data_IF_379182968990
#
_entry.id   IF_379182968990
#
_cell.length_a   1.000
_cell.length_b   1.000
_cell.length_c   1.000
_cell.angle_alpha   90.00
_cell.angle_beta   90.00
_cell.angle_gamma   90.00
#
_symmetry.space_group_name_H-M   'P 1'
#
loop_
_entity.id
_entity.type
_entity.pdbx_description
1 polymer ?
#
# COMPACT_ATOMS: atom_id res chain seq x y z
N UNK A 1 0.07 0.64 17.74
CA UNK A 1 -1.51 0.48 16.51
C UNK A 1 -1.74 -0.34 16.34
N UNK A 2 -2.83 -1.29 17.02
CA UNK A 2 -3.46 -2.29 16.92
C UNK A 2 -4.05 -2.16 15.37
N UNK A 3 -3.92 -3.22 14.63
CA UNK A 3 -4.76 -3.33 13.49
C UNK A 3 -5.44 -3.93 14.27
N UNK A 4 -6.84 -3.53 13.85
CA UNK A 4 -8.13 -4.16 14.39
C UNK A 4 -8.07 -5.31 13.25
N UNK A 5 -8.81 -6.33 13.50
CA UNK A 5 -8.85 -7.83 13.38
C UNK A 5 -9.69 -7.84 11.98
N UNK A 6 -10.56 -7.12 12.83
CA UNK A 6 -12.00 -6.48 11.36
C UNK A 6 -10.82 -6.12 9.58
N UNK A 7 -10.12 -5.05 10.36
CA UNK A 7 -9.47 -4.78 9.30
C UNK A 7 -8.48 -5.65 8.00
N UNK A 8 -8.27 -6.74 8.95
CA UNK A 8 -7.07 -7.52 8.38
C UNK A 8 -8.33 -8.60 7.31
N UNK A 9 -9.36 -8.98 7.70
CA UNK A 9 -10.70 -9.27 7.34
C UNK A 9 -11.15 -8.46 6.03
N UNK A 10 -11.47 -7.26 5.85
CA UNK A 10 -11.91 -6.68 4.64
C UNK A 10 -10.95 -6.21 4.26
N UNK A 11 -9.49 -6.46 4.11
CA UNK A 11 -8.15 -6.51 3.46
C UNK A 11 -8.44 -7.98 2.70
N UNK A 12 -8.39 -8.83 3.28
CA UNK A 12 -8.36 -10.55 2.29
C UNK A 12 -9.82 -10.35 1.65
N UNK A 13 -10.99 -10.31 2.67
CA UNK A 13 -12.27 -10.03 1.60
C UNK A 13 -12.13 -9.57 0.44
N UNK A 14 -11.39 -7.87 -0.02
CA UNK A 14 -11.44 -6.88 -0.48
C UNK A 14 -12.37 -5.87 -0.79
N UNK A 15 -13.64 -5.87 0.73
CA UNK A 15 -14.30 -5.53 1.04
C UNK A 15 -13.94 -3.93 1.16
N UNK A 16 -12.79 -3.42 1.58
CA UNK A 16 -12.18 -2.28 1.78
C UNK A 16 -12.05 -1.62 0.37
N UNK A 17 -11.17 -2.63 -0.38
CA UNK A 17 -11.09 -1.77 -1.43
C UNK A 17 -12.08 -1.74 -2.64
N UNK A 18 -13.54 -1.91 -2.46
CA UNK A 18 -14.92 -2.28 -3.00
C UNK A 18 -15.41 -0.65 -2.38
N UNK A 19 -14.63 -0.32 -1.15
CA UNK A 19 -15.56 0.95 -0.03
C UNK A 19 -14.89 1.99 -1.14
N UNK A 20 -13.18 1.62 -1.46
CA UNK A 20 -12.17 2.86 -1.16
C UNK A 20 -12.19 3.42 -2.33
N UNK A 21 -11.97 2.19 -3.69
CA UNK A 21 -12.11 2.69 -4.64
C UNK A 21 -12.67 3.83 -5.62
N UNK A 22 -14.11 3.62 -5.01
CA UNK A 22 -15.31 5.13 -5.41
C UNK A 22 -14.85 6.37 -4.79
N UNK A 23 -13.72 6.02 -3.78
CA UNK A 23 -13.35 7.74 -2.83
C UNK A 23 -11.77 7.65 -2.66
N UNK A 24 -11.13 7.01 -3.87
CA UNK A 24 -9.40 7.16 -4.31
C UNK A 24 -9.70 7.99 -5.20
N UNK A 25 -9.00 9.10 -5.89
CA UNK A 25 -8.21 8.90 -7.48
C UNK A 25 -7.48 8.48 -7.93
N UNK A 26 -7.64 7.14 -8.46
CA UNK A 26 -6.73 6.34 -9.33
C UNK A 26 -6.55 6.88 -10.85
N UNK A 27 -5.03 6.51 -10.86
CA UNK A 27 -4.46 6.65 -12.26
C UNK A 27 -3.82 5.29 -12.55
N UNK A 28 -4.38 4.98 -14.02
CA UNK A 28 -3.69 3.55 -14.01
C UNK A 28 -2.97 3.94 -15.35
N UNK A 29 -1.68 4.08 -15.75
CA UNK A 29 -0.74 4.34 -17.11
C UNK A 29 -1.04 5.78 -16.99
N UNK A 30 -1.08 6.57 -15.94
CA UNK A 30 -0.96 8.25 -16.63
C UNK A 30 -2.49 8.65 -16.62
N UNK A 31 -3.46 7.73 -17.03
CA UNK A 31 -5.06 7.92 -17.14
C UNK A 31 -5.59 8.58 -16.19
N UNK A 32 -6.56 9.26 -15.67
CA UNK A 32 -7.06 9.33 -14.36
C UNK A 32 -8.64 8.29 -14.82
N UNK A 33 -8.96 7.13 -13.61
CA UNK A 33 -9.90 6.10 -14.07
C UNK A 33 -10.72 6.67 -13.17
N UNK A 34 -10.51 7.08 -11.80
CA UNK A 34 -11.55 7.55 -10.91
C UNK A 34 -11.14 9.43 -10.63
N UNK A 35 -11.98 10.10 -10.36
CA UNK A 35 -12.03 11.48 -9.76
C UNK A 35 -12.40 11.26 -9.09
N UNK A 36 -12.69 11.13 -7.86
CA UNK A 36 -13.60 11.89 -6.81
C UNK A 36 -13.89 12.76 -6.44
N UNK A 37 -14.21 13.85 -7.05
CA UNK A 37 -13.83 15.40 -7.47
C UNK A 37 -14.93 15.51 -8.31
N UNK A 38 -15.37 14.47 -9.16
CA UNK A 38 -16.19 14.58 -10.33
C UNK A 38 -17.55 14.31 -9.58
N UNK A 39 -18.51 14.48 -9.98
CA UNK A 39 -19.58 14.62 -9.46
C UNK A 39 -20.70 13.36 -9.65
N UNK A 40 -20.34 12.33 -9.13
CA UNK A 40 -20.85 11.27 -8.67
C UNK A 40 -22.33 11.37 -9.28
N UNK A 41 -22.91 10.46 -10.09
CA UNK A 41 -24.33 10.41 -10.60
C UNK A 41 -24.45 9.32 -9.05
N UNK A 42 -24.08 8.93 -8.01
CA UNK A 42 -24.50 8.02 -6.99
C UNK A 42 -24.16 6.89 -7.68
N UNK A 43 -23.33 6.33 -8.16
CA UNK A 43 -22.98 4.99 -8.88
C UNK A 43 -21.62 4.29 -9.01
N UNK A 44 -21.75 3.63 -8.10
CA UNK A 44 -20.05 3.38 -7.38
C UNK A 44 -19.67 2.72 -9.33
N UNK A 45 -18.64 3.31 -9.18
CA UNK A 45 -17.27 3.34 -10.65
C UNK A 45 -17.51 1.57 -11.09
N UNK A 46 -17.54 0.49 -10.15
CA UNK A 46 -17.23 -0.79 -10.58
C UNK A 46 -18.94 -1.33 -10.99
N UNK A 47 -19.72 -0.76 -10.18
CA UNK A 47 -20.86 -1.24 -10.72
C UNK A 47 -21.39 -0.14 -11.90
N UNK A 48 -21.06 0.46 -12.12
CA UNK A 48 -21.36 1.74 -13.18
C UNK A 48 -20.27 0.87 -14.31
N UNK A 49 -19.44 -0.27 -14.21
CA UNK A 49 -18.53 -1.13 -15.72
C UNK A 49 -19.61 -1.93 -15.50
N UNK A 50 -19.64 -2.67 -14.42
CA UNK A 50 -20.26 -3.90 -14.84
C UNK A 50 -21.75 -3.80 -15.64
N UNK A 51 -22.44 -2.78 -15.33
CA UNK A 51 -23.52 -2.39 -16.48
C UNK A 51 -23.39 -2.05 -17.71
N UNK A 52 -21.99 -1.27 -18.04
CA UNK A 52 -21.68 -1.06 -19.50
C UNK A 52 -21.34 -2.15 -19.98
N UNK A 53 -20.71 -3.22 -19.17
CA UNK A 53 -20.56 -4.69 -19.75
C UNK A 53 -20.46 -5.38 -19.45
N UNK A 54 -21.77 -6.05 -19.41
CA UNK A 54 -22.37 -7.17 -18.15
C UNK A 54 -21.49 -8.27 -19.27
N UNK A 55 -21.19 -9.01 -19.82
CA UNK A 55 -20.93 -9.83 -20.30
C UNK A 55 -19.49 -10.00 -20.23
N UNK A 56 -18.53 -9.05 -20.39
CA UNK A 56 -17.14 -8.76 -20.48
C UNK A 56 -17.33 -8.80 -19.11
N UNK A 57 -17.61 -8.22 -17.73
CA UNK A 57 -17.30 -8.33 -16.91
C UNK A 57 -17.67 -9.82 -15.82
N UNK A 58 -19.09 -10.54 -16.68
CA UNK A 58 -19.34 -11.91 -16.07
C UNK A 58 -18.03 -12.54 -16.47
N UNK A 59 -17.61 -12.36 -17.64
CA UNK A 59 -16.23 -13.58 -17.98
C UNK A 59 -14.84 -13.03 -16.82
N UNK A 60 -14.48 -11.62 -16.82
CA UNK A 60 -13.77 -11.60 -15.88
C UNK A 60 -14.03 -12.19 -14.55
N UNK A 61 -15.30 -11.85 -14.22
CA UNK A 61 -15.12 -12.61 -12.30
C UNK A 61 -15.30 -14.28 -12.79
N UNK A 62 -15.30 -15.26 -13.58
CA UNK A 62 -15.08 -16.33 -13.94
C UNK A 62 -14.21 -16.08 -13.82
N UNK A 63 -13.28 -15.51 -14.48
CA UNK A 63 -11.73 -15.71 -14.35
C UNK A 63 -11.05 -15.89 -13.37
N UNK A 64 -11.30 -14.58 -12.47
CA UNK A 64 -10.65 -14.33 -11.00
C UNK A 64 -11.17 -15.48 -10.49
N UNK A 65 -12.41 -16.11 -10.51
CA UNK A 65 -13.37 -17.35 -9.47
C UNK A 65 -12.26 -18.79 -9.51
N UNK A 66 -11.84 -18.78 -10.65
CA UNK A 66 -10.96 -20.16 -11.45
C UNK A 66 -9.54 -20.02 -11.06
N UNK A 67 -9.11 -18.65 -10.82
CA UNK A 67 -8.09 -18.37 -10.30
C UNK A 67 -7.93 -19.02 -8.79
N UNK A 68 -8.77 -18.42 -7.96
CA UNK A 68 -9.16 -18.69 -6.21
C UNK A 68 -9.31 -19.83 -6.02
N UNK A 69 -10.40 -20.49 -7.19
CA UNK A 69 -10.34 -22.23 -6.57
C UNK A 69 -8.72 -22.77 -7.00
N UNK A 70 -8.18 -22.53 -8.03
CA UNK A 70 -6.68 -22.99 -8.43
C UNK A 70 -5.89 -22.77 -6.85
N UNK A 71 -6.04 -21.99 -6.06
CA UNK A 71 -5.09 -21.71 -4.67
C UNK A 71 -5.53 -22.60 -3.82
N UNK A 72 -6.86 -22.27 -3.37
CA UNK A 72 -7.61 -22.51 -2.27
C UNK A 72 -8.55 -24.07 -2.35
N UNK A 73 -8.66 -24.95 -3.63
CA UNK A 73 -9.76 -26.08 -4.05
C UNK A 73 -10.82 -25.96 -4.19
N UNK A 74 -10.98 -26.40 -5.27
CA UNK A 74 -12.63 -26.05 -5.67
C UNK A 74 -13.96 -26.55 -4.67
N UNK A 75 -13.73 -27.20 -4.45
CA UNK A 75 -14.53 -27.58 -3.07
C UNK A 75 -14.87 -26.11 -1.71
N UNK A 76 -14.27 -25.38 -1.57
CA UNK A 76 -14.26 -24.66 -0.61
C UNK A 76 -14.99 -23.13 -1.16
N UNK A 77 -16.01 -23.15 -0.19
CA UNK A 77 -16.69 -21.79 -0.31
C UNK A 77 -15.68 -20.39 0.00
N UNK A 78 -16.11 -19.78 -1.69
CA UNK A 78 -15.34 -18.03 -1.42
C UNK A 78 -16.46 -17.22 -1.82
N UNK A 79 -17.71 -17.65 -1.35
CA UNK A 79 -18.80 -16.24 -1.47
C UNK A 79 -18.25 -15.14 -0.63
N UNK A 80 -17.29 -15.46 0.60
CA UNK A 80 -16.61 -14.35 1.49
C UNK A 80 -15.88 -13.14 0.85
N UNK A 81 -15.64 -13.73 -0.71
CA UNK A 81 -14.31 -12.99 -1.31
C UNK A 81 -15.02 -12.70 -2.74
N UNK A 82 -16.17 -12.72 -2.59
CA UNK A 82 -17.17 -11.80 -3.89
C UNK A 82 -16.44 -10.25 -4.04
N UNK A 83 -16.26 -9.66 -3.38
CA UNK A 83 -15.81 -8.23 -3.47
C UNK A 83 -14.19 -8.32 -3.59
N UNK A 84 -13.76 -9.58 -3.55
CA UNK A 84 -12.38 -9.64 -3.93
C UNK A 84 -12.56 -9.83 -5.61
N UNK A 85 -12.98 -10.85 -5.93
CA UNK A 85 -13.36 -11.19 -6.97
C UNK A 85 -13.59 -10.00 -7.91
N UNK A 86 -14.73 -8.74 -7.52
CA UNK A 86 -15.59 -7.96 -7.95
C UNK A 86 -14.40 -7.21 -8.72
N UNK A 87 -13.66 -6.63 -7.76
CA UNK A 87 -12.40 -5.71 -7.41
C UNK A 87 -11.69 -6.22 -8.76
N UNK A 88 -11.31 -7.08 -8.43
CA UNK A 88 -10.12 -7.99 -9.29
C UNK A 88 -10.49 -8.01 -11.08
N UNK A 89 -11.81 -8.08 -11.47
CA UNK A 89 -12.58 -8.10 -12.58
C UNK A 89 -12.17 -6.75 -13.31
N UNK A 90 -12.71 -6.03 -11.83
CA UNK A 90 -12.75 -4.24 -12.48
C UNK A 90 -11.29 -4.18 -12.80
N UNK A 91 -10.37 -4.20 -11.82
CA UNK A 91 -8.85 -3.54 -12.40
C UNK A 91 -8.43 -4.02 -13.43
N UNK A 92 -9.03 -5.48 -13.83
CA UNK A 92 -8.58 -5.87 -15.04
C UNK A 92 -8.98 -5.70 -16.21
N UNK A 93 -10.61 -5.14 -15.90
CA UNK A 93 -11.32 -3.98 -16.81
C UNK A 93 -10.12 -3.04 -17.25
N UNK A 94 -9.93 -2.40 -16.11
CA UNK A 94 -9.39 -1.14 -16.51
C UNK A 94 -7.79 -1.42 -17.18
N UNK A 95 -7.28 -2.14 -16.63
CA UNK A 95 -5.96 -2.52 -17.19
C UNK A 95 -5.75 -2.90 -18.80
N UNK A 96 -7.10 -3.55 -18.89
CA UNK A 96 -7.03 -3.78 -20.83
C UNK A 96 -7.78 -2.01 -21.08
N UNK A 97 -8.28 -1.31 -21.01
CA UNK A 97 -8.81 -0.11 -21.79
C UNK A 97 -7.67 0.45 -21.97
N UNK A 98 -6.59 0.36 -20.85
CA UNK A 98 -5.67 1.72 -20.80
C UNK A 98 -4.38 0.78 -20.66
N UNK A 99 -4.10 -0.01 -21.16
CA UNK A 99 -2.56 -0.79 -21.73
C UNK A 99 -2.60 -2.15 -21.60
N UNK A 100 -1.64 -2.79 -20.71
CA UNK A 100 -0.85 -3.64 -20.40
C UNK A 100 -1.81 -4.33 -19.26
N UNK A 101 -2.04 -5.55 -19.82
CA UNK A 101 -2.28 -6.57 -18.31
C UNK A 101 -1.41 -6.94 -17.52
N UNK A 102 -1.31 -6.99 -16.17
CA UNK A 102 -0.59 -7.73 -15.18
C UNK A 102 -1.32 -9.04 -15.06
N UNK A 103 -0.44 -9.82 -14.39
CA UNK A 103 -0.22 -10.80 -14.36
C UNK A 103 -1.60 -10.99 -13.04
N UNK A 104 -2.54 -12.38 -13.07
CA UNK A 104 -3.73 -12.51 -11.78
C UNK A 104 -3.12 -11.45 -10.80
N UNK A 105 -2.26 -12.72 -10.22
CA UNK A 105 -1.55 -12.78 -8.44
C UNK A 105 -1.43 -10.97 -8.35
N UNK A 106 -0.41 -10.49 -9.18
CA UNK A 106 -0.49 -8.99 -9.21
C UNK A 106 -2.12 -8.05 -8.90
N UNK A 107 -3.01 -8.40 -9.84
CA UNK A 107 -4.23 -7.95 -9.88
C UNK A 107 -4.57 -8.17 -8.40
N UNK A 108 -4.71 -8.97 -8.06
CA UNK A 108 -4.60 -10.05 -6.38
C UNK A 108 -5.03 -9.67 -5.13
N UNK A 109 -2.76 -9.14 -5.76
CA UNK A 109 -2.45 -8.23 -4.84
C UNK A 109 -2.58 -6.99 -4.59
N UNK A 110 -3.13 -6.36 -5.74
CA UNK A 110 -3.43 -4.99 -6.02
C UNK A 110 -4.72 -4.93 -5.15
N UNK A 111 -5.91 -5.52 -5.14
CA UNK A 111 -6.85 -5.68 -4.45
C UNK A 111 -6.49 -5.62 -2.52
N UNK A 112 -5.86 -6.25 -2.14
CA UNK A 112 -5.32 -5.88 -0.60
C UNK A 112 -4.57 -4.82 -0.47
N UNK A 113 -3.93 -4.33 -1.63
CA UNK A 113 -3.36 -2.68 -1.19
C UNK A 113 -4.31 -1.44 -1.69
N UNK A 114 -4.95 -1.75 -2.39
CA UNK A 114 -5.74 -0.55 -2.37
C UNK A 114 -6.53 0.06 -1.63
N UNK A 115 -6.61 -0.77 -0.56
CA UNK A 115 -6.95 -0.06 1.05
C UNK A 115 -5.61 0.43 1.35
N UNK A 116 -5.72 2.06 1.27
CA UNK A 116 -4.87 3.31 1.65
C UNK A 116 -3.14 2.76 2.52
N UNK A 117 -2.59 2.05 2.41
CA UNK A 117 -1.54 1.53 3.46
C UNK A 117 -1.46 0.50 4.89
N UNK A 118 -2.18 -0.28 4.62
CA UNK A 118 -2.44 -1.12 5.69
C UNK A 118 -1.07 -1.92 5.78
N UNK A 119 0.57 -1.95 4.80
CA UNK A 119 1.80 -2.39 5.35
C UNK A 119 2.59 -1.15 5.59
N UNK A 120 2.45 -0.26 4.76
CA UNK A 120 3.23 0.86 4.68
C UNK A 120 2.85 1.81 5.86
N UNK A 121 1.64 1.56 6.85
CA UNK A 121 1.63 1.83 7.56
C UNK A 121 2.73 1.90 8.84
N UNK A 122 3.65 0.95 8.45
CA UNK A 122 4.79 0.77 9.60
C UNK A 122 5.72 2.12 8.92
N UNK A 123 6.11 2.13 7.65
CA UNK A 123 7.04 3.41 7.84
C UNK A 123 6.20 5.22 7.95
N UNK A 124 5.21 4.94 7.81
CA UNK A 124 4.42 6.02 8.05
C UNK A 124 4.16 5.98 9.45
N UNK A 125 4.45 4.76 10.57
CA UNK A 125 4.90 4.74 11.65
C UNK A 125 5.75 5.46 12.27
N UNK A 126 6.71 4.92 11.72
CA UNK A 126 8.05 5.40 11.88
C UNK A 126 8.18 6.98 11.48
N UNK A 127 7.60 7.47 10.78
CA UNK A 127 7.48 8.92 10.72
C UNK A 127 6.53 9.36 11.96
N UNK A 128 5.53 8.84 12.49
CA UNK A 128 4.72 9.24 12.85
C UNK A 128 5.18 9.28 14.21
N UNK A 129 5.76 7.90 14.48
CA UNK A 129 6.67 7.84 15.95
C UNK A 129 7.63 9.06 16.36
N UNK A 130 8.36 9.51 15.32
CA UNK A 130 8.96 10.50 14.89
C UNK A 130 8.45 12.05 15.51
N UNK A 131 7.20 12.08 14.95
CA UNK A 131 6.35 13.18 15.03
C UNK A 131 5.73 13.08 16.23
N UNK A 132 4.71 12.20 16.71
CA UNK A 132 4.27 11.74 17.77
C UNK A 132 4.80 12.77 18.86
N UNK A 133 5.91 13.28 19.35
CA UNK A 133 6.06 13.32 20.46
C UNK A 133 5.71 15.30 20.75
N UNK A 134 6.07 15.59 19.29
CA UNK A 134 6.34 16.86 18.88
C UNK A 134 4.77 17.09 18.49
N UNK A 135 4.09 16.48 18.42
CA UNK A 135 2.55 16.65 17.98
C UNK A 135 2.18 16.43 19.37
N UNK A 136 1.80 15.77 20.42
CA UNK A 136 1.36 15.79 21.33
C UNK A 136 2.21 16.94 22.57
N UNK A 137 3.08 17.13 22.52
CA UNK A 137 3.95 18.49 23.15
C UNK A 137 3.19 19.58 22.61
N UNK A 138 2.75 19.71 21.26
CA UNK A 138 2.44 21.30 20.79
C UNK A 138 0.30 21.02 20.68
N UNK A 139 -0.13 20.18 21.21
CA UNK A 139 -1.65 19.56 20.77
C UNK A 139 -2.03 19.74 19.08
N UNK A 140 -1.47 19.54 18.68
CA UNK A 140 -1.49 19.35 16.86
C UNK A 140 -1.95 17.93 16.65
N UNK A 141 -3.07 18.00 15.77
CA UNK A 141 -3.70 16.96 15.26
C UNK A 141 -3.64 17.10 13.33
N UNK A 142 -2.94 15.92 12.89
CA UNK A 142 -3.25 15.44 11.69
C UNK A 142 -4.56 15.35 11.25
N UNK A 143 -4.99 16.16 10.38
CA UNK A 143 -6.17 15.81 9.40
C UNK A 143 -5.97 15.09 7.93
N UNK A 144 -6.28 13.52 7.39
CA UNK A 144 -5.75 13.11 6.27
C UNK A 144 -6.90 13.48 5.00
N UNK A 145 -6.45 14.44 4.28
CA UNK A 145 -6.58 14.47 2.59
C UNK A 145 -6.74 13.36 2.19
N UNK A 146 -7.27 13.77 0.59
CA UNK A 146 -7.64 12.73 -0.14
C UNK A 146 -6.37 11.90 -0.51
N UNK A 147 -6.55 10.43 -1.04
CA UNK A 147 -5.33 9.57 -1.58
C UNK A 147 -5.59 9.73 -3.21
N UNK A 148 -4.46 10.13 -3.72
CA UNK A 148 -3.74 10.17 -5.06
C UNK A 148 -3.07 8.17 -5.39
N UNK A 149 -3.85 7.39 -5.89
CA UNK A 149 -2.98 5.90 -5.78
C UNK A 149 -2.54 6.08 -7.79
N UNK A 150 -1.36 6.15 -8.03
CA UNK A 150 -0.66 5.83 -9.48
C UNK A 150 -0.37 4.47 -9.62
N UNK A 151 -1.07 3.74 -10.40
CA UNK A 151 -0.24 2.56 -10.83
C UNK A 151 0.32 2.64 -12.66
N UNK A 152 1.51 2.35 -12.87
CA UNK A 152 2.55 1.97 -13.93
C UNK A 152 2.43 0.75 -13.82
N UNK A 153 1.66 -0.20 -15.07
CA UNK A 153 1.91 -1.20 -15.68
C UNK A 153 3.41 -1.37 -16.22
N UNK A 154 4.53 -1.96 -15.82
CA UNK A 154 5.68 -1.82 -16.50
C UNK A 154 6.26 -3.01 -17.59
N UNK A 155 5.16 -4.32 -17.03
CA UNK A 155 4.84 -5.20 -18.09
C UNK A 155 4.31 -6.23 -17.05
N UNK A 156 3.48 -7.09 -17.84
CA UNK A 156 3.01 -8.18 -17.48
C UNK A 156 3.15 -8.61 -15.91
N UNK A 157 4.44 -8.62 -15.34
CA UNK A 157 4.71 -9.38 -14.36
C UNK A 157 5.52 -8.48 -13.32
N UNK A 158 5.10 -7.04 -13.68
CA UNK A 158 5.58 -6.32 -12.69
C UNK A 158 4.65 -4.90 -12.54
N UNK A 159 4.53 -4.31 -11.74
CA UNK A 159 3.71 -3.18 -11.04
C UNK A 159 4.56 -2.14 -10.79
N UNK A 160 4.31 -0.66 -10.82
CA UNK A 160 5.11 0.32 -10.42
C UNK A 160 4.02 0.86 -9.49
N UNK A 161 3.75 1.24 -8.31
CA UNK A 161 2.46 2.03 -7.51
C UNK A 161 3.36 3.13 -6.54
N UNK A 162 2.58 4.35 -7.16
CA UNK A 162 3.06 5.56 -5.85
C UNK A 162 1.63 6.20 -5.44
N UNK A 163 1.86 6.36 -4.06
CA UNK A 163 0.79 6.91 -3.35
C UNK A 163 0.66 7.89 -2.73
N UNK A 164 0.17 9.13 -3.07
CA UNK A 164 0.33 10.53 -2.95
C UNK A 164 -1.24 10.66 -1.50
N UNK A 165 -0.10 11.53 -0.59
CA UNK A 165 -1.29 11.69 0.67
C UNK A 165 -0.90 13.21 0.83
N UNK A 166 -1.94 14.18 1.19
CA UNK A 166 -1.49 15.26 2.13
C UNK A 166 -2.57 15.37 3.56
N UNK A 167 -1.52 15.39 4.22
CA UNK A 167 -1.56 15.60 5.94
C UNK A 167 -1.49 16.90 6.01
N UNK A 168 -3.15 17.48 6.82
CA UNK A 168 -2.96 18.97 7.57
C UNK A 168 -2.94 19.23 8.99
N UNK A 169 -2.03 19.39 9.45
CA UNK A 169 -1.36 19.33 11.01
C UNK A 169 -1.98 20.80 11.36
N UNK A 170 -3.58 20.46 12.27
CA UNK A 170 -4.46 21.74 13.16
C UNK A 170 -3.98 21.69 14.60
N UNK A 171 -4.47 22.62 15.10
CA UNK A 171 -4.12 22.56 16.45
C UNK A 171 -6.17 23.19 17.05
N UNK A 172 -6.51 23.17 17.91
CA UNK A 172 -7.53 23.03 18.37
C UNK A 172 -7.50 24.24 19.48
N UNK A 173 -8.33 25.38 18.91
CA UNK A 173 -8.64 26.53 19.56
C UNK A 173 -9.26 26.61 21.37
N UNK A 174 -9.45 27.84 21.95
CA UNK A 174 -9.95 27.34 23.41
C UNK A 174 -11.36 26.80 23.32
N UNK A 175 -12.40 26.99 22.24
CA UNK A 175 -13.40 26.33 21.97
C UNK A 175 -13.79 24.99 21.36
N UNK A 176 -12.41 24.38 21.26
CA UNK A 176 -12.45 22.58 20.43
C UNK A 176 -12.67 22.54 19.32
N UNK A 177 -12.37 23.93 18.36
CA UNK A 177 -12.96 24.25 17.16
C UNK A 177 -11.23 24.01 16.90
N UNK A 178 -11.50 23.51 15.51
CA UNK A 178 -10.33 23.45 14.71
C UNK A 178 -9.38 24.56 13.95
N UNK A 179 -8.43 24.81 14.23
CA UNK A 179 -7.91 26.42 13.58
C UNK A 179 -7.86 25.90 12.10
N UNK A 180 -7.17 26.78 11.30
CA UNK A 180 -6.36 26.81 9.97
C UNK A 180 -5.32 25.71 10.01
N UNK A 181 -4.81 24.96 9.09
CA UNK A 181 -3.76 24.23 8.93
C UNK A 181 -2.58 25.06 9.07
N UNK A 182 -1.81 24.55 10.37
CA UNK A 182 -0.36 25.11 11.04
C UNK A 182 0.97 24.81 9.69
N UNK A 183 0.53 23.64 9.41
CA UNK A 183 1.54 23.26 8.09
C UNK A 183 1.31 21.75 7.79
N UNK A 184 1.57 21.66 6.55
CA UNK A 184 0.87 20.07 5.76
C UNK A 184 2.26 19.16 5.47
N UNK A 185 2.01 17.74 5.46
CA UNK A 185 2.77 16.86 5.13
C UNK A 185 2.51 16.22 4.27
N UNK A 186 3.23 16.17 2.94
CA UNK A 186 2.63 15.49 1.69
C UNK A 186 3.53 13.87 1.68
N UNK A 187 3.03 13.35 2.38
CA UNK A 187 4.14 11.95 2.17
C UNK A 187 3.43 11.54 0.52
N UNK A 188 4.81 10.46 -0.05
CA UNK A 188 4.56 10.18 -1.43
C UNK A 188 5.34 8.95 -0.94
N UNK A 189 4.49 7.21 -0.96
CA UNK A 189 4.95 5.95 -0.74
C UNK A 189 5.23 5.52 -2.27
N UNK A 190 6.25 5.06 -2.75
CA UNK A 190 6.80 4.28 -4.19
C UNK A 190 7.20 2.99 -3.91
N UNK A 191 6.85 1.75 -4.70
CA UNK A 191 7.06 0.30 -4.96
C UNK A 191 7.17 -0.23 -6.07
N UNK A 192 7.93 -0.97 -6.06
CA UNK A 192 7.53 -2.30 -7.03
C UNK A 192 7.03 -3.58 -6.78
N UNK A 193 6.03 -4.49 -7.41
CA UNK A 193 5.55 -5.42 -7.32
C UNK A 193 6.14 -6.01 -8.55
N UNK A 194 6.29 -7.30 -8.11
CA UNK A 194 6.85 -8.33 -9.41
C UNK A 194 6.59 -9.92 -8.73
N UNK A 195 6.20 -10.35 -10.36
CA UNK A 195 5.74 -11.56 -10.21
C UNK A 195 6.33 -13.00 -11.10
N UNK A 196 6.55 -13.39 -10.31
CA UNK A 196 7.28 -15.07 -11.02
C UNK A 196 6.56 -15.19 -12.24
N UNK A 197 7.10 -15.09 -13.54
CA UNK A 197 6.67 -15.34 -14.57
C UNK A 197 6.12 -15.99 -15.13
N UNK A 198 6.08 -17.76 -14.61
CA UNK A 198 5.82 -19.14 -14.72
C UNK A 198 4.91 -19.66 -13.26
N UNK A 199 5.19 -18.91 -12.44
CA UNK A 199 4.23 -19.17 -10.60
C UNK A 199 3.21 -18.00 -10.44
N UNK A 200 2.13 -18.27 -10.68
CA UNK A 200 1.39 -17.32 -10.39
C UNK A 200 1.35 -17.70 -9.01
N UNK A 201 1.18 -18.74 -8.17
CA UNK A 201 1.16 -18.76 -7.03
C UNK A 201 1.96 -18.47 -5.97
N UNK A 202 3.09 -17.94 -6.17
CA UNK A 202 4.76 -17.53 -5.79
C UNK A 202 4.25 -16.40 -4.98
N UNK A 203 4.89 -16.20 -3.93
CA UNK A 203 5.12 -14.91 -3.43
C UNK A 203 5.46 -13.75 -4.25
N UNK A 204 4.69 -12.31 -4.08
CA UNK A 204 4.79 -11.24 -4.96
C UNK A 204 5.87 -10.66 -4.11
N UNK A 205 7.39 -10.22 -5.09
CA UNK A 205 8.20 -9.44 -4.80
C UNK A 205 8.08 -8.11 -4.41
N UNK A 206 8.02 -7.13 -3.50
CA UNK A 206 8.43 -6.11 -3.25
C UNK A 206 9.81 -5.11 -3.46
N UNK A 207 10.27 -4.71 -4.15
CA UNK A 207 11.40 -3.75 -4.00
C UNK A 207 11.20 -2.25 -4.54
N UNK A 208 12.15 -1.65 -4.20
CA UNK A 208 12.58 -0.60 -4.36
C UNK A 208 11.52 0.78 -3.45
N UNK A 209 11.39 0.18 -2.26
CA UNK A 209 10.18 0.88 -1.56
C UNK A 209 11.09 1.90 -0.63
N UNK A 210 10.17 2.60 -1.26
CA UNK A 210 10.54 4.09 -0.52
C UNK A 210 9.39 5.15 -0.05
N UNK A 211 9.51 5.89 0.67
CA UNK A 211 8.78 7.07 1.60
C UNK A 211 9.39 8.13 1.46
N UNK A 212 8.92 9.46 0.77
CA UNK A 212 9.82 10.76 0.95
C UNK A 212 8.26 11.74 1.31
N UNK A 213 8.54 12.36 2.23
CA UNK A 213 7.74 13.95 2.51
C UNK A 213 8.71 14.86 2.74
N UNK A 214 7.85 15.97 2.93
CA UNK A 214 8.39 17.47 2.83
C UNK A 214 8.59 17.62 4.39
N UNK A 215 9.88 17.73 4.46
CA UNK A 215 10.53 18.23 5.90
C UNK A 215 9.78 19.74 6.13
N UNK A 216 8.44 19.92 7.04
CA UNK A 216 8.01 20.93 7.55
C UNK A 216 9.24 21.59 8.22
N UNK A 217 8.95 23.10 8.50
CA UNK A 217 9.62 23.82 9.03
C UNK A 217 9.93 23.59 10.92
N UNK A 218 8.53 23.01 11.06
CA UNK A 218 8.69 22.93 13.00
C UNK A 218 8.92 22.49 13.13
N UNK A 219 9.43 21.04 12.22
CA UNK A 219 9.62 19.46 12.08
C UNK A 219 11.02 19.07 12.38
N UNK A 220 11.88 20.34 11.78
CA UNK A 220 13.16 20.23 11.39
C UNK A 220 14.21 20.02 12.05
N UNK A 221 13.56 20.02 13.45
CA UNK A 221 14.64 19.48 14.43
C UNK A 221 14.62 17.91 14.71
N UNK A 222 13.59 17.09 14.50
CA UNK A 222 13.15 16.11 14.78
C UNK A 222 14.20 15.35 13.29
N UNK A 223 14.94 15.75 12.76
CA UNK A 223 15.33 14.95 11.60
C UNK A 223 16.73 15.16 11.80
N UNK A 224 17.26 14.01 11.83
CA UNK A 224 18.37 14.30 11.76
C UNK A 224 19.38 14.26 10.43
N UNK A 225 20.72 15.10 10.20
CA UNK A 225 21.25 15.55 9.01
C UNK A 225 22.02 13.77 8.17
N UNK A 226 22.54 12.86 9.65
CA UNK A 226 22.75 11.84 9.33
C UNK A 226 21.84 10.89 8.46
N UNK A 227 22.32 10.29 7.60
CA UNK A 227 21.79 8.56 7.29
C UNK A 227 22.12 7.64 8.51
N UNK A 228 20.67 7.06 8.77
CA UNK A 228 20.89 5.84 9.76
C UNK A 228 20.08 4.73 9.37
N UNK A 229 20.35 3.76 10.02
CA UNK A 229 20.15 2.66 9.69
C UNK A 229 18.96 2.05 11.39
N UNK A 230 17.69 1.33 11.14
CA UNK A 230 17.07 1.07 11.70
C UNK A 230 16.72 -0.32 11.09
N UNK A 231 16.50 -1.48 12.07
CA UNK A 231 16.09 -2.40 12.01
C UNK A 231 14.91 -2.72 12.66
N UNK A 232 13.43 -2.68 12.19
CA UNK A 232 12.06 -3.41 12.99
C UNK A 232 11.27 -4.69 12.46
N UNK A 233 11.01 -5.53 13.13
CA UNK A 233 10.24 -6.47 13.01
C UNK A 233 11.02 -7.35 11.53
N UNK A 234 12.35 -7.73 11.23
CA UNK A 234 13.10 -8.51 10.33
C UNK A 234 13.17 -7.25 8.92
N UNK A 235 12.55 -6.27 9.01
CA UNK A 235 12.87 -4.61 8.01
C UNK A 235 14.08 -4.39 8.42
N UNK A 236 14.80 -3.78 7.37
CA UNK A 236 15.99 -2.91 7.15
C UNK A 236 15.25 -1.57 6.28
N UNK A 237 15.33 -0.34 7.37
CA UNK A 237 14.96 0.98 7.05
C UNK A 237 16.37 1.54 7.10
N UNK A 238 16.65 2.35 6.13
CA UNK A 238 17.54 3.35 5.50
C UNK A 238 16.82 4.55 5.74
N UNK A 239 17.10 5.30 6.71
CA UNK A 239 16.90 6.68 6.56
C UNK A 239 17.54 8.04 6.43
N UNK A 240 17.72 8.42 4.96
CA UNK A 240 18.28 9.37 4.69
C UNK A 240 17.74 10.64 4.71
N UNK A 241 18.13 12.03 5.20
CA UNK A 241 18.01 13.08 5.04
C UNK A 241 18.70 14.11 4.14
N UNK A 242 17.91 14.29 2.91
CA UNK A 242 18.62 15.30 2.09
C UNK A 242 18.84 16.80 2.36
N UNK A 243 19.27 17.47 3.14
CA UNK A 243 19.69 18.92 3.53
C UNK A 243 19.81 19.55 1.89
N UNK A 244 18.90 20.66 1.62
CA UNK A 244 18.67 21.42 0.69
C UNK A 244 17.40 21.49 0.17
N UNK A 245 16.85 20.30 0.18
CA UNK A 245 15.47 20.07 -0.58
C UNK A 245 13.96 20.09 -0.22
N UNK A 246 14.47 20.28 1.82
CA UNK A 246 13.02 19.62 2.57
C UNK A 246 12.45 18.76 2.39
N UNK A 247 13.26 17.50 2.00
CA UNK A 247 12.43 16.31 1.95
C UNK A 247 13.38 15.21 2.68
N UNK A 248 12.45 14.21 3.12
CA UNK A 248 12.83 13.03 3.88
C UNK A 248 12.63 12.14 3.34
N UNK A 249 13.73 11.36 3.26
CA UNK A 249 13.89 9.73 2.08
C UNK A 249 13.54 8.78 3.41
N UNK A 250 12.70 7.69 3.32
CA UNK A 250 12.94 6.35 4.26
C UNK A 250 13.03 5.45 2.96
N UNK A 251 14.16 4.15 3.10
CA UNK A 251 14.40 3.08 2.11
C UNK A 251 14.09 2.49 3.21
N UNK A 252 13.49 1.16 2.72
CA UNK A 252 13.33 -0.61 2.87
C UNK A 252 13.66 -1.60 2.69
N UNK A 253 14.13 -2.37 2.92
CA UNK A 253 14.46 -3.52 2.09
C UNK A 253 13.56 -4.49 1.45
N UNK A 254 13.93 -4.83 0.39
CA UNK A 254 12.87 -6.07 -0.86
C UNK A 254 12.71 -6.87 0.61
N UNK A 255 11.25 -7.51 0.05
CA UNK A 255 10.40 -8.25 1.16
C UNK A 255 9.81 -9.08 -0.24
N UNK A 256 9.78 -10.26 0.57
CA UNK A 256 8.45 -10.86 -0.17
C UNK A 256 6.87 -11.22 0.39
N UNK A 257 5.67 -11.03 -0.40
CA UNK A 257 4.46 -11.43 0.23
C UNK A 257 4.28 -12.95 0.62
N UNK A 258 3.46 -13.06 1.74
CA UNK A 258 2.70 -14.57 1.67
C UNK A 258 2.28 -15.31 0.79
N UNK A 259 2.38 -16.30 0.21
CA UNK A 259 1.55 -17.03 -0.81
C UNK A 259 0.06 -16.79 -0.37
N UNK A 260 -0.45 -16.40 -2.04
CA UNK A 260 -1.44 -16.03 -1.44
C UNK A 260 -2.78 -17.00 -1.57
N UNK A 261 -2.31 -18.48 -1.40
CA UNK A 261 -3.17 -19.40 -1.00
C UNK A 261 -3.05 -19.73 0.86
N UNK A 262 -1.80 -18.69 1.45
CA UNK A 262 -2.09 -19.51 2.56
C UNK A 262 -3.07 -18.00 3.52
N UNK A 263 -3.16 -16.82 2.75
CA UNK A 263 -4.20 -16.06 3.68
C UNK A 263 -5.45 -15.72 3.10
N UNK A 264 -5.65 -16.42 1.64
CA UNK A 264 -6.77 -16.38 0.84
C UNK A 264 -7.75 -18.09 1.83
N UNK A 265 -7.11 -18.68 2.12
CA UNK A 265 -7.57 -19.84 3.24
C UNK A 265 -7.62 -19.83 4.52
N UNK A 266 -7.34 -18.61 4.60
CA UNK A 266 -7.56 -17.95 6.55
C UNK A 266 -8.67 -18.13 6.44
N UNK A 267 -9.79 -18.60 7.38
CA UNK A 267 -10.80 -18.31 8.23
C UNK A 267 -11.62 -17.34 9.13
N UNK A 268 -9.88 -16.84 9.41
CA UNK A 268 -9.60 -16.21 10.89
C UNK A 268 -8.54 -15.01 10.62
N UNK A 269 -8.28 -14.54 12.08
CA UNK A 269 -7.16 -13.43 12.49
C UNK A 269 -5.89 -13.65 11.49
N UNK A 270 -6.05 -13.81 10.36
CA UNK A 270 -4.82 -13.21 9.80
C UNK A 270 -4.55 -12.14 9.20
N UNK A 271 -3.58 -11.35 10.94
CA UNK A 271 -2.99 -10.18 10.63
C UNK A 271 -1.83 -10.35 9.54
N UNK A 272 -2.17 -10.12 8.47
CA UNK A 272 -1.07 -10.26 6.82
C UNK A 272 -0.03 -9.48 8.00
N UNK A 273 -0.26 -8.21 8.60
CA UNK A 273 0.70 -7.28 9.37
C UNK A 273 1.66 -7.73 9.95
N UNK A 274 1.01 -9.07 10.63
CA UNK A 274 2.14 -9.72 11.40
C UNK A 274 3.02 -10.95 10.63
N UNK A 275 2.50 -11.46 9.58
CA UNK A 275 3.01 -12.34 8.69
C UNK A 275 4.47 -11.86 7.97
N UNK A 276 4.37 -10.36 7.88
CA UNK A 276 5.61 -9.83 7.76
C UNK A 276 6.18 -9.06 8.70
N UNK A 277 5.85 -9.18 10.02
CA UNK A 277 6.69 -8.84 10.93
C UNK A 277 7.69 -10.10 11.72
N UNK A 278 7.32 -11.53 11.07
CA UNK A 278 8.03 -12.36 11.22
C UNK A 278 9.40 -12.17 10.68
N UNK A 279 10.60 -12.45 11.42
CA UNK A 279 11.51 -12.65 11.24
C UNK A 279 12.27 -13.46 9.40
N UNK A 280 11.49 -14.50 9.71
CA UNK A 280 12.07 -15.67 8.56
C UNK A 280 11.33 -15.48 6.85
N UNK A 281 10.72 -14.22 6.76
CA UNK A 281 10.16 -14.15 5.80
C UNK A 281 11.24 -13.22 4.77
N UNK A 282 12.02 -12.23 5.04
CA UNK A 282 12.95 -11.36 4.72
C UNK A 282 14.25 -12.23 4.34
N UNK A 283 14.55 -12.05 3.02
CA UNK A 283 15.63 -12.15 2.29
C UNK A 283 16.19 -10.74 2.21
N UNK A 284 17.39 -10.03 2.53
CA UNK A 284 18.16 -9.07 2.37
C UNK A 284 18.30 -9.45 1.02
N UNK A 285 17.92 -8.90 0.12
CA UNK A 285 18.34 -8.71 -1.52
C UNK A 285 18.32 -7.54 -1.71
N UNK A 286 19.53 -6.87 -1.05
CA UNK A 286 20.18 -5.29 -1.45
C UNK A 286 22.21 -5.32 -1.51
N UNK A 287 22.17 -5.92 -2.65
CA UNK A 287 23.95 -5.95 -3.46
C UNK A 287 24.25 -4.33 -3.68
N UNK A 288 23.46 -3.52 -3.60
CA UNK A 288 23.24 -2.35 -4.25
C UNK A 288 23.84 -1.21 -2.41
N UNK A 289 23.62 -1.60 -1.40
CA UNK A 289 24.23 -0.44 -1.19
C UNK A 289 25.69 -1.49 0.47
N UNK A 290 25.76 -2.56 -0.02
CA UNK A 290 27.25 -3.24 1.14
C UNK A 290 28.37 -2.45 -0.16
N UNK A 291 28.49 -1.48 0.45
CA UNK A 291 30.23 -1.07 0.43
C UNK A 291 31.38 -1.37 1.40
N UNK A 292 31.33 -2.95 1.29
CA UNK A 292 32.91 -2.95 1.91
C UNK A 292 32.81 -3.00 3.62
N UNK A 293 31.76 -2.24 4.26
CA UNK A 293 32.77 -2.14 5.87
C UNK A 293 30.92 -2.42 6.85
N UNK A 294 30.02 -3.34 6.84
CA UNK A 294 29.51 -4.46 7.20
C UNK A 294 30.08 -5.88 7.89
N UNK A 295 31.51 -5.39 8.61
CA UNK A 295 32.00 -6.67 9.13
C UNK A 295 32.10 -5.98 10.54
N UNK A 296 31.34 -5.74 11.14
CA UNK A 296 32.08 -6.31 13.18
C UNK A 296 32.82 -6.73 12.92
N UNK A 297 33.92 -6.46 13.32
CA UNK A 297 35.14 -7.16 13.87
C UNK A 297 34.85 -7.64 15.36
N UNK A 298 33.90 -8.93 15.87
CA UNK A 298 34.03 -9.45 16.95
C UNK A 298 35.66 -9.82 17.21
N UNK A 299 36.24 -8.84 17.97
CA UNK A 299 37.44 -9.28 18.73
C UNK A 299 37.15 -9.30 20.07
N UNK A 300 37.41 -10.79 20.13
CA UNK A 300 37.54 -11.20 21.72
C UNK A 300 39.10 -10.86 21.78
#
# INVERSE_FOLDING_TARGET
>A
MIISERLNQDTIRGTSAFIDIPRTKIEINGHIIHNKDEKNDGTNPIEKAQYKNSYKFSSLEHIHKQYIYGLIGPGTDISTLDHRIKVAAYLEHIFEEHGQIPQRNLIHELVTYLNQGAYIGQALILTYNSLIQHLATHSEHIMKKDSIVSIKVINSHSIQLNIKQKLNVHTFNSDHNLTEAKYTINPEISFLMSSEPNNTTAPILYSQIQVKFNKPKPLSKYFSTTTYEHIKNGHKFIVSVKNGINKVILRMSNFKSPPHSEYLSSKGDYKISEYYAQENTHTYLDSTTCSETCFFKTKT
#
